data_IF_424482931057
#
_entry.id   IF_424482931057
#
_cell.length_a   1.000
_cell.length_b   1.000
_cell.length_c   1.000
_cell.angle_alpha   90.00
_cell.angle_beta   90.00
_cell.angle_gamma   90.00
#
_symmetry.space_group_name_H-M   'P 1'
#
loop_
_entity.id
_entity.type
_entity.pdbx_description
1 polymer ?
#
# COMPACT_ATOMS: atom_id res chain seq x y z
N UNK A 1 38.82 14.26 17.19
CA UNK A 1 37.82 14.69 16.62
C UNK A 1 37.29 13.36 15.94
N UNK A 2 38.41 12.66 15.34
CA UNK A 2 38.17 11.41 14.32
C UNK A 2 38.11 10.23 15.49
N UNK A 3 39.24 10.07 16.38
CA UNK A 3 38.68 8.86 17.71
C UNK A 3 36.98 8.72 18.40
N UNK A 4 36.95 10.08 18.80
CA UNK A 4 35.73 10.45 19.10
C UNK A 4 34.92 9.64 18.65
N UNK A 5 34.78 10.07 17.35
CA UNK A 5 33.35 9.96 16.58
C UNK A 5 33.86 8.06 15.97
N UNK A 6 34.96 7.66 15.77
CA UNK A 6 34.77 5.78 16.05
C UNK A 6 34.75 5.40 17.22
N UNK A 7 34.91 5.99 18.25
CA UNK A 7 34.43 5.26 19.56
C UNK A 7 32.87 5.21 19.53
N UNK A 8 32.15 6.63 19.39
CA UNK A 8 30.74 6.58 19.22
C UNK A 8 29.78 5.93 18.30
N UNK A 9 30.51 5.64 17.25
CA UNK A 9 29.74 4.54 16.47
C UNK A 9 29.87 3.36 16.72
N UNK A 10 30.93 2.74 17.29
CA UNK A 10 31.20 1.68 17.65
C UNK A 10 30.46 1.57 19.06
N UNK A 11 30.13 1.74 19.68
CA UNK A 11 29.15 1.71 20.61
C UNK A 11 27.20 1.95 20.52
N UNK A 12 27.41 2.25 19.49
CA UNK A 12 26.15 2.43 18.43
C UNK A 12 25.55 1.11 17.61
N UNK A 13 27.15 0.44 17.42
CA UNK A 13 26.58 -0.59 16.97
C UNK A 13 26.73 -2.13 18.09
N UNK A 14 26.77 -1.70 18.96
CA UNK A 14 27.64 -2.19 20.39
C UNK A 14 25.93 -2.97 20.78
N UNK A 15 25.18 -1.63 20.94
CA UNK A 15 23.79 -1.20 21.60
C UNK A 15 23.12 -1.58 20.81
N UNK A 16 22.86 -1.78 19.39
CA UNK A 16 22.04 -2.38 18.64
C UNK A 16 22.01 -3.58 18.52
N UNK A 17 23.36 -4.01 18.78
CA UNK A 17 23.60 -5.85 18.70
C UNK A 17 22.89 -6.01 19.99
N UNK A 18 22.75 -5.55 21.12
CA UNK A 18 22.34 -6.02 22.45
C UNK A 18 20.61 -5.62 22.26
N UNK A 19 20.20 -5.20 21.49
CA UNK A 19 19.00 -5.18 21.06
C UNK A 19 18.49 -6.01 20.30
N UNK A 20 19.23 -7.01 19.43
CA UNK A 20 19.06 -8.00 18.81
C UNK A 20 18.82 -7.54 17.12
N UNK A 21 19.51 -6.29 16.67
CA UNK A 21 19.64 -5.83 14.83
C UNK A 21 21.12 -5.27 14.87
N UNK A 22 21.48 -5.80 13.61
CA UNK A 22 22.78 -5.59 13.12
C UNK A 22 22.32 -4.42 11.85
N UNK A 23 23.26 -3.12 12.47
CA UNK A 23 23.47 -2.07 11.98
C UNK A 23 24.38 -2.13 10.02
N UNK A 24 23.64 -1.85 9.38
CA UNK A 24 24.55 -1.67 7.65
C UNK A 24 25.27 -0.58 8.01
N UNK A 25 26.43 -0.33 6.97
CA UNK A 25 27.11 0.89 6.81
C UNK A 25 26.01 2.13 6.63
N UNK A 26 25.07 2.05 5.94
CA UNK A 26 24.54 2.95 5.31
C UNK A 26 24.12 3.83 6.58
N UNK A 27 23.55 2.67 7.79
CA UNK A 27 22.63 3.55 9.09
C UNK A 27 23.79 3.77 9.76
N UNK A 28 24.78 4.21 9.50
CA UNK A 28 25.95 5.08 10.49
C UNK A 28 26.25 6.31 9.71
N UNK A 29 25.87 6.77 8.95
CA UNK A 29 26.29 7.67 7.72
C UNK A 29 25.33 9.45 8.00
N UNK A 30 23.93 8.53 8.55
CA UNK A 30 23.25 9.66 8.60
C UNK A 30 23.69 11.11 10.07
N UNK A 31 24.79 11.48 10.60
CA UNK A 31 25.17 12.42 10.96
C UNK A 31 26.17 13.36 10.98
N UNK A 32 25.88 14.18 9.52
CA UNK A 32 26.75 15.34 9.51
C UNK A 32 26.44 16.53 10.57
N UNK A 33 27.44 16.67 11.46
CA UNK A 33 27.13 17.91 12.66
C UNK A 33 26.79 19.01 11.37
N UNK A 34 25.84 20.19 12.01
CA UNK A 34 25.30 21.40 10.89
C UNK A 34 26.37 22.12 11.21
N UNK A 35 27.59 21.96 12.05
CA UNK A 35 28.47 23.06 12.15
C UNK A 35 29.70 23.29 11.19
N UNK A 36 29.88 22.12 10.36
CA UNK A 36 30.99 22.22 9.39
C UNK A 36 30.37 21.63 8.00
N UNK A 37 29.68 22.43 7.40
CA UNK A 37 29.07 22.18 5.89
C UNK A 37 30.47 23.30 5.35
N UNK A 38 30.86 22.67 3.85
CA UNK A 38 32.10 23.52 3.49
C UNK A 38 31.29 24.59 3.07
N UNK A 39 31.81 25.34 2.46
CA UNK A 39 31.52 26.75 2.28
C UNK A 39 31.12 26.77 0.73
N UNK A 40 29.57 27.05 0.97
CA UNK A 40 28.90 26.90 -0.34
C UNK A 40 28.88 27.29 -1.49
N UNK A 41 28.76 26.74 -2.65
CA UNK A 41 29.05 27.42 -3.81
C UNK A 41 27.63 28.34 -4.66
N UNK A 42 28.24 29.61 -4.80
CA UNK A 42 27.16 30.52 -5.26
C UNK A 42 26.06 30.97 -4.07
N UNK A 43 26.32 31.52 -3.28
CA UNK A 43 25.37 31.65 -1.99
C UNK A 43 24.24 32.42 -2.57
N UNK A 44 24.66 33.73 -3.71
CA UNK A 44 23.48 34.73 -3.80
C UNK A 44 22.76 34.41 -5.15
N UNK A 45 23.25 32.91 -5.86
CA UNK A 45 22.47 32.97 -6.93
C UNK A 45 20.73 32.98 -6.60
N UNK A 46 20.60 32.85 -5.44
CA UNK A 46 19.20 32.46 -5.52
C UNK A 46 18.49 33.51 -4.34
N UNK A 47 19.08 34.78 -4.48
CA UNK A 47 18.98 36.34 -4.26
C UNK A 47 17.85 37.02 -5.00
N UNK A 48 17.75 36.48 -6.54
CA UNK A 48 17.16 36.91 -7.43
C UNK A 48 15.96 36.46 -7.78
N UNK A 49 15.08 36.96 -7.99
CA UNK A 49 13.47 36.25 -8.18
C UNK A 49 13.22 35.78 -9.43
N UNK A 50 14.08 36.16 -10.23
CA UNK A 50 14.46 35.77 -12.15
C UNK A 50 15.11 34.17 -12.06
N UNK A 51 16.03 34.16 -10.90
CA UNK A 51 16.77 32.69 -11.21
C UNK A 51 15.81 31.81 -9.79
N UNK A 52 14.97 32.23 -9.45
CA UNK A 52 14.02 31.49 -8.49
C UNK A 52 12.85 30.80 -9.69
N UNK A 53 12.14 31.75 -10.50
CA UNK A 53 11.57 31.39 -10.98
C UNK A 53 12.14 30.69 -12.09
N UNK A 54 13.38 30.92 -12.53
CA UNK A 54 14.01 29.51 -13.97
C UNK A 54 13.97 28.04 -13.17
N UNK A 55 14.42 28.61 -12.25
CA UNK A 55 14.98 27.10 -11.81
C UNK A 55 13.71 26.33 -11.30
N UNK A 56 12.43 26.78 -11.32
CA UNK A 56 11.11 26.22 -10.58
C UNK A 56 11.02 26.10 -11.98
N UNK A 57 10.75 26.53 -13.08
CA UNK A 57 10.42 25.85 -14.29
C UNK A 57 10.75 25.48 -15.26
N UNK A 58 12.28 25.28 -14.77
CA UNK A 58 13.24 24.18 -15.19
C UNK A 58 12.44 22.60 -14.66
N UNK A 59 12.29 22.42 -13.46
CA UNK A 59 11.96 21.30 -12.61
C UNK A 59 10.54 21.18 -13.12
N UNK A 60 9.80 21.87 -13.22
CA UNK A 60 8.38 21.75 -13.73
C UNK A 60 8.54 20.87 -15.37
N UNK A 61 9.62 21.93 -16.10
CA UNK A 61 9.76 20.98 -17.61
C UNK A 61 10.46 19.40 -17.48
N UNK A 62 11.57 19.57 -16.56
CA UNK A 62 11.82 18.22 -16.20
C UNK A 62 10.73 16.82 -15.59
N UNK A 63 10.26 17.69 -15.09
CA UNK A 63 8.68 16.68 -14.53
C UNK A 63 8.00 16.16 -16.00
N UNK A 64 7.61 17.22 -16.77
CA UNK A 64 6.79 16.90 -17.99
C UNK A 64 7.73 15.93 -19.01
N UNK A 65 8.85 15.87 -18.64
CA UNK A 65 9.51 15.07 -19.29
C UNK A 65 10.00 13.63 -19.40
N UNK A 66 9.39 13.36 -18.05
CA UNK A 66 9.85 12.53 -17.11
C UNK A 66 10.96 11.91 -16.37
N UNK A 67 11.97 13.44 -16.66
CA UNK A 67 13.00 13.51 -16.48
C UNK A 67 13.36 13.71 -14.80
N UNK A 68 12.40 12.68 -13.94
CA UNK A 68 12.64 12.94 -12.49
C UNK A 68 13.38 13.24 -11.46
N UNK A 69 14.78 12.23 -12.29
CA UNK A 69 15.81 12.04 -11.57
C UNK A 69 16.63 14.06 -11.66
N UNK A 70 16.92 14.37 -12.54
CA UNK A 70 17.44 15.99 -12.73
C UNK A 70 16.87 16.48 -12.09
N UNK A 71 15.15 16.65 -11.92
CA UNK A 71 14.49 17.33 -11.54
C UNK A 71 14.83 17.65 -9.27
N UNK A 72 14.37 16.19 -9.16
CA UNK A 72 15.15 16.07 -7.73
C UNK A 72 16.04 16.43 -7.06
N UNK A 73 17.68 16.63 -8.06
CA UNK A 73 19.13 16.69 -7.88
C UNK A 73 18.99 18.15 -7.86
N UNK A 74 18.32 18.79 -9.04
CA UNK A 74 18.26 20.28 -8.86
C UNK A 74 17.65 20.45 -7.22
N UNK A 75 15.83 20.56 -7.31
CA UNK A 75 15.55 20.71 -6.08
C UNK A 75 16.47 20.79 -4.62
N UNK A 76 17.03 19.39 -4.24
CA UNK A 76 17.56 19.08 -3.54
C UNK A 76 19.40 19.99 -3.28
N UNK A 77 19.26 20.08 -4.22
CA UNK A 77 20.83 21.27 -4.36
C UNK A 77 20.26 22.57 -3.66
N UNK A 78 19.51 22.94 -4.36
CA UNK A 78 18.85 24.08 -4.37
C UNK A 78 17.92 24.61 -2.57
N UNK A 79 17.32 23.47 -2.27
CA UNK A 79 16.69 23.14 -0.90
C UNK A 79 18.17 23.27 0.04
N UNK A 80 19.25 22.68 -0.23
CA UNK A 80 20.40 22.65 0.74
C UNK A 80 21.09 23.42 0.44
N UNK A 81 21.25 24.58 -0.74
CA UNK A 81 22.04 25.70 -0.70
C UNK A 81 21.43 27.18 0.32
N UNK A 82 20.13 27.13 -0.02
CA UNK A 82 19.08 28.17 0.50
C UNK A 82 18.63 28.02 1.79
N UNK A 83 19.69 27.15 2.34
CA UNK A 83 18.79 27.22 3.94
C UNK A 83 18.77 28.60 4.77
N UNK A 84 19.27 29.89 4.63
CA UNK A 84 19.07 31.06 5.64
C UNK A 84 18.23 31.78 4.48
N UNK A 85 18.41 31.74 3.23
CA UNK A 85 18.36 33.41 2.25
C UNK A 85 16.94 33.07 1.74
N UNK A 86 16.64 32.32 1.14
CA UNK A 86 15.35 32.17 0.84
C UNK A 86 13.91 32.01 1.90
N UNK A 87 12.93 32.78 1.50
CA UNK A 87 11.44 33.06 1.97
C UNK A 87 10.83 31.28 2.33
N UNK A 88 10.28 31.60 3.23
CA UNK A 88 9.28 30.63 3.88
C UNK A 88 8.70 29.52 2.99
N UNK A 89 7.38 30.32 1.94
CA UNK A 89 6.63 29.57 1.35
C UNK A 89 7.14 29.92 -0.24
N UNK A 90 8.98 29.98 -1.09
CA UNK A 90 9.06 29.46 -1.73
C UNK A 90 9.83 28.11 -1.28
N UNK A 91 10.53 27.49 -0.43
CA UNK A 91 10.65 26.21 0.30
C UNK A 91 10.14 25.33 0.64
N UNK A 92 8.67 25.89 0.68
CA UNK A 92 7.47 24.99 0.50
C UNK A 92 6.84 24.78 -0.43
N UNK A 93 6.92 25.68 -1.59
CA UNK A 93 6.54 25.45 -2.66
C UNK A 93 7.38 24.38 -3.76
N UNK A 94 8.79 24.38 -3.51
CA UNK A 94 10.00 23.88 -3.98
C UNK A 94 9.95 22.11 -3.44
N UNK A 95 9.53 21.90 -2.20
CA UNK A 95 9.23 20.94 -1.15
C UNK A 95 7.87 20.13 -1.52
N UNK A 96 6.86 20.81 -2.10
CA UNK A 96 5.66 20.52 -2.77
C UNK A 96 5.93 19.73 -4.11
N UNK A 97 6.97 20.64 -4.88
CA UNK A 97 7.25 19.90 -6.78
C UNK A 97 8.33 18.90 -6.07
N UNK A 98 8.98 18.90 -5.51
CA UNK A 98 10.27 17.79 -5.18
C UNK A 98 9.20 16.54 -4.97
N UNK A 99 7.91 17.07 -4.06
CA UNK A 99 7.74 15.58 -3.97
C UNK A 99 6.06 15.11 -4.72
N UNK A 100 5.60 15.74 -5.06
CA UNK A 100 5.15 15.47 -6.50
C UNK A 100 6.10 14.66 -7.33
N UNK A 101 7.13 15.05 -8.04
CA UNK A 101 8.06 14.31 -8.43
C UNK A 101 8.43 12.92 -7.92
N UNK A 102 8.86 13.34 -6.77
CA UNK A 102 9.44 11.99 -6.25
C UNK A 102 8.46 10.84 -5.94
N UNK A 103 7.09 11.42 -6.04
CA UNK A 103 5.82 10.16 -6.50
C UNK A 103 5.66 9.61 -7.58
N UNK A 104 6.16 10.22 -8.48
CA UNK A 104 6.33 9.81 -9.84
C UNK A 104 7.56 8.93 -10.31
N UNK A 105 8.89 9.74 -9.86
CA UNK A 105 9.46 9.24 -9.57
C UNK A 105 9.64 7.59 -9.00
N UNK A 106 10.22 6.54 -10.12
CA UNK A 106 10.34 5.21 -9.79
C UNK A 106 11.55 4.63 -8.75
N UNK A 107 11.95 5.87 -8.15
CA UNK A 107 12.52 6.05 -6.91
C UNK A 107 12.61 6.02 -5.89
N UNK A 108 11.99 5.01 -5.19
CA UNK A 108 11.05 4.56 -4.07
C UNK A 108 12.00 4.99 -2.91
N UNK A 109 13.00 5.06 -2.46
CA UNK A 109 13.66 5.57 -1.34
C UNK A 109 13.33 7.03 -1.07
N UNK A 110 13.66 8.27 -1.86
CA UNK A 110 13.23 9.49 -1.53
C UNK A 110 11.65 9.64 -2.01
N UNK A 111 10.43 9.02 -2.80
CA UNK A 111 9.30 8.98 -2.42
C UNK A 111 9.19 8.48 -1.15
N UNK A 112 9.30 7.35 -0.20
CA UNK A 112 9.37 7.51 0.99
C UNK A 112 9.14 8.05 2.44
N UNK A 113 10.23 9.01 2.23
CA UNK A 113 9.89 9.42 3.08
C UNK A 113 9.31 11.02 3.00
N UNK A 114 9.06 11.39 1.64
CA UNK A 114 7.80 11.91 1.23
C UNK A 114 6.81 11.48 1.52
N UNK A 115 5.96 10.46 1.54
CA UNK A 115 4.68 9.68 1.91
C UNK A 115 4.58 9.64 3.02
N UNK A 116 5.70 9.87 3.76
CA UNK A 116 5.81 9.22 5.22
C UNK A 116 5.72 10.64 5.94
N UNK A 117 6.56 12.18 5.29
CA UNK A 117 5.95 12.98 6.24
C UNK A 117 4.77 13.53 6.06
N UNK A 118 4.00 13.00 4.56
CA UNK A 118 2.66 13.66 4.31
C UNK A 118 1.76 13.07 5.55
N UNK A 119 1.84 11.93 5.29
CA UNK A 119 0.82 10.90 6.56
C UNK A 119 1.10 11.30 7.77
N UNK A 120 2.78 11.78 8.56
CA UNK A 120 2.70 12.33 9.79
C UNK A 120 1.71 13.68 10.14
N UNK A 121 1.50 14.72 9.07
CA UNK A 121 1.33 16.08 8.89
C UNK A 121 -0.32 15.67 8.83
N UNK A 122 -0.94 14.64 8.16
CA UNK A 122 -2.09 14.22 7.65
C UNK A 122 -2.73 12.78 8.14
N UNK A 123 -2.65 12.55 9.54
CA UNK A 123 -2.67 11.03 9.76
C UNK A 123 -4.17 10.66 9.80
N UNK A 124 -5.45 11.58 9.89
CA UNK A 124 -6.57 11.18 9.36
C UNK A 124 -7.45 11.10 7.82
N UNK A 125 -6.30 11.76 7.06
CA UNK A 125 -6.33 11.64 5.31
C UNK A 125 -5.92 10.38 5.32
N UNK A 126 -7.23 9.95 4.35
CA UNK A 126 -7.16 8.30 4.25
C UNK A 126 -6.24 8.43 2.59
N UNK A 127 -6.47 9.38 1.79
CA UNK A 127 -5.49 10.10 0.65
C UNK A 127 -3.77 9.88 0.98
N UNK A 128 -3.65 10.47 2.15
CA UNK A 128 -1.83 10.24 2.48
C UNK A 128 -1.76 8.89 2.51
N UNK A 129 -2.79 8.19 3.25
CA UNK A 129 -2.54 6.57 3.36
C UNK A 129 -2.39 5.93 1.82
N UNK A 130 -3.34 6.10 1.44
CA UNK A 130 -2.87 5.45 0.21
C UNK A 130 -2.40 5.48 -0.68
N UNK A 131 -1.34 6.93 -1.08
CA UNK A 131 -0.19 7.64 -1.33
C UNK A 131 1.18 7.08 -1.00
N UNK A 132 0.53 7.05 0.61
CA UNK A 132 1.99 6.05 1.55
C UNK A 132 2.32 4.67 1.20
N UNK A 133 0.68 3.63 0.60
CA UNK A 133 0.59 2.09 0.74
C UNK A 133 1.32 2.34 -0.62
N UNK A 134 0.54 2.83 -1.66
CA UNK A 134 1.04 3.18 -3.65
C UNK A 134 3.05 2.91 -3.85
N UNK A 135 3.40 3.46 -2.73
CA UNK A 135 4.70 3.76 -2.58
C UNK A 135 5.57 2.38 -1.98
N UNK A 136 5.03 2.27 -0.50
CA UNK A 136 5.36 0.93 -0.20
C UNK A 136 4.98 -0.52 -0.68
N UNK A 137 4.32 -0.28 -1.51
CA UNK A 137 4.05 -1.56 -2.57
C UNK A 137 5.06 -2.03 -3.23
N UNK A 138 5.30 -1.23 -4.51
CA UNK A 138 6.29 -0.80 -5.55
C UNK A 138 7.67 -0.92 -4.64
N UNK A 139 8.24 -0.73 -3.61
CA UNK A 139 9.12 -0.55 -3.10
C UNK A 139 9.54 -2.05 -2.22
N UNK A 140 8.36 -3.17 -2.31
CA UNK A 140 8.51 -4.33 -1.64
C UNK A 140 8.56 -4.14 -0.30
N UNK A 141 7.66 -4.47 0.66
CA UNK A 141 6.85 -4.71 2.24
C UNK A 141 7.91 -5.23 2.64
N UNK A 142 9.52 -5.81 2.40
CA UNK A 142 10.91 -5.85 3.68
C UNK A 142 11.75 -4.18 3.46
N UNK A 143 10.94 -3.13 2.80
CA UNK A 143 11.90 -1.77 3.03
C UNK A 143 12.04 -1.62 5.01
N UNK A 144 13.49 -1.74 5.58
CA UNK A 144 13.26 -1.76 6.45
C UNK A 144 12.91 -0.74 7.48
N UNK A 145 12.87 0.70 6.49
CA UNK A 145 12.29 1.90 7.07
C UNK A 145 10.70 2.01 6.92
N UNK A 146 10.15 1.29 6.48
CA UNK A 146 8.67 0.69 6.47
C UNK A 146 7.92 -0.17 8.14
N UNK A 147 8.94 -1.14 7.97
CA UNK A 147 8.19 -1.66 9.35
C UNK A 147 8.67 -0.82 10.93
N UNK A 148 9.74 -0.60 10.86
CA UNK A 148 10.47 0.50 11.82
C UNK A 148 9.09 1.54 12.00
N UNK A 149 8.37 2.31 11.12
CA UNK A 149 7.43 2.95 10.71
C UNK A 149 6.00 2.49 10.90
N UNK A 150 5.58 1.53 10.67
CA UNK A 150 4.26 0.73 10.93
C UNK A 150 4.48 0.63 12.45
N UNK A 151 5.66 0.17 13.34
CA UNK A 151 6.21 -0.27 14.90
C UNK A 151 5.74 1.35 15.46
N UNK A 152 5.85 2.25 14.96
CA UNK A 152 6.01 3.69 15.88
C UNK A 152 4.53 4.21 15.78
N UNK A 153 3.69 3.85 14.42
CA UNK A 153 2.07 3.93 14.33
C UNK A 153 1.47 3.37 15.30
N UNK A 154 2.21 2.29 16.18
CA UNK A 154 0.89 1.47 17.16
C UNK A 154 1.22 2.08 18.46
N UNK A 155 2.71 2.17 18.22
CA UNK A 155 3.08 3.13 19.84
C UNK A 155 2.31 4.27 20.06
N UNK A 156 2.18 5.23 19.13
CA UNK A 156 2.04 6.62 19.06
C UNK A 156 0.52 6.63 19.21
N UNK A 157 -0.34 7.55 20.39
CA UNK A 157 -1.45 7.99 20.90
C UNK A 157 -1.91 8.10 19.98
N UNK A 158 -2.05 9.00 18.76
CA UNK A 158 -2.81 9.30 17.61
C UNK A 158 -2.56 8.60 16.74
N UNK A 159 -1.73 8.34 15.81
CA UNK A 159 -1.67 7.10 15.04
C UNK A 159 -2.04 5.72 15.36
N UNK A 160 -2.42 5.41 16.69
CA UNK A 160 -2.52 4.28 16.83
C UNK A 160 -3.92 4.02 17.12
N UNK A 161 -4.73 4.93 17.04
CA UNK A 161 -6.41 5.51 16.50
C UNK A 161 -6.56 5.25 15.07
N UNK A 162 -5.53 5.09 14.06
CA UNK A 162 -5.77 5.21 12.36
C UNK A 162 -6.00 3.73 11.79
N UNK A 163 -6.99 3.67 11.50
CA UNK A 163 -7.26 2.89 10.88
C UNK A 163 -6.46 2.00 9.47
N UNK A 164 -5.89 2.97 8.68
CA UNK A 164 -5.01 2.51 7.66
C UNK A 164 -3.97 2.25 8.00
N UNK A 165 -2.71 2.81 8.86
CA UNK A 165 -1.83 1.86 8.94
C UNK A 165 -2.16 0.17 10.05
N UNK A 166 -3.50 -0.09 10.82
CA UNK A 166 -3.62 -1.50 10.97
C UNK A 166 -3.87 -2.17 9.96
N UNK A 167 -4.65 -1.86 8.80
CA UNK A 167 -5.17 -2.32 7.47
C UNK A 167 -3.56 -2.82 7.02
N UNK A 168 -2.84 -1.87 6.85
CA UNK A 168 -1.43 -2.20 5.67
C UNK A 168 -0.66 -2.75 6.56
N UNK A 169 0.00 -2.62 7.89
CA UNK A 169 0.20 -4.21 8.55
C UNK A 169 -0.47 -5.49 8.72
N UNK A 170 -2.01 -5.13 8.46
CA UNK A 170 -2.75 -6.97 7.93
C UNK A 170 -1.78 -7.44 6.84
N UNK A 171 -2.05 -6.56 5.97
CA UNK A 171 -1.72 -6.77 4.18
C UNK A 171 -0.33 -7.50 4.95
N UNK A 172 0.49 -6.74 5.35
CA UNK A 172 1.89 -7.21 5.14
C UNK A 172 1.98 -8.48 5.75
N UNK A 173 1.70 -9.30 7.17
CA UNK A 173 1.13 -10.30 7.64
C UNK A 173 0.90 -11.56 6.58
N UNK A 174 -0.21 -10.81 5.56
CA UNK A 174 -0.96 -11.43 4.85
C UNK A 174 -0.09 -12.27 4.09
N UNK A 175 0.81 -11.40 3.24
CA UNK A 175 1.60 -11.71 2.16
C UNK A 175 2.74 -12.16 2.65
N UNK A 176 2.90 -12.25 4.07
CA UNK A 176 4.36 -13.32 5.05
C UNK A 176 3.46 -14.47 5.45
N UNK A 177 2.07 -14.64 4.75
CA UNK A 177 1.73 -15.94 5.28
C UNK A 177 1.57 -16.27 6.95
N UNK A 178 1.16 -14.79 7.61
CA UNK A 178 1.66 -15.09 9.41
C UNK A 178 -0.36 -14.60 9.72
N UNK A 179 -0.92 -15.33 8.96
CA UNK A 179 -2.55 -14.97 9.03
C UNK A 179 -2.67 -14.29 10.67
N UNK A 180 -2.56 -14.86 11.68
CA UNK A 180 -2.63 -15.21 13.01
C UNK A 180 -2.45 -13.81 13.18
N UNK A 181 -1.35 -13.15 12.74
CA UNK A 181 -0.94 -11.78 12.88
C UNK A 181 -1.79 -10.67 12.16
N UNK A 182 -2.13 -11.18 11.04
CA UNK A 182 -2.70 -10.81 10.29
C UNK A 182 -4.57 -10.15 10.79
N UNK A 183 -4.81 -11.25 11.20
CA UNK A 183 -6.34 -11.35 11.86
C UNK A 183 -6.27 -9.99 13.39
N UNK A 184 -5.65 -10.28 13.95
CA UNK A 184 -5.11 -9.20 14.96
C UNK A 184 -5.32 -8.32 14.57
N UNK A 185 -4.13 -7.25 13.93
CA UNK A 185 -4.59 -6.24 13.23
C UNK A 185 -6.08 -5.64 12.48
N UNK A 186 -6.40 -6.78 11.59
CA UNK A 186 -8.05 -6.68 11.39
C UNK A 186 -8.94 -6.55 12.29
N UNK A 187 -8.80 -7.12 13.01
CA UNK A 187 -10.17 -7.13 13.67
C UNK A 187 -9.91 -5.88 14.61
N UNK A 188 -8.18 -5.97 15.16
CA UNK A 188 -8.65 -4.17 15.76
C UNK A 188 -8.93 -3.03 14.76
N UNK A 189 -8.60 -3.07 13.74
CA UNK A 189 -9.05 -2.30 12.63
C UNK A 189 -11.03 -2.23 12.56
N UNK A 190 -11.25 -3.37 12.57
CA UNK A 190 -12.76 -3.72 12.86
C UNK A 190 -13.72 -3.22 13.98
N UNK A 191 -12.56 -3.26 15.01
CA UNK A 191 -14.08 -2.21 16.49
C UNK A 191 -13.69 -0.94 16.02
N UNK A 192 -13.12 -0.40 15.18
CA UNK A 192 -13.23 1.03 14.84
C UNK A 192 -14.44 1.37 14.01
N UNK A 193 -14.47 0.66 13.00
CA UNK A 193 -15.03 0.64 11.92
C UNK A 193 -15.92 -0.49 11.21
N UNK A 194 -16.82 -1.41 12.39
CA UNK A 194 -17.45 -2.42 12.17
C UNK A 194 -18.12 -2.42 10.66
N UNK A 195 -18.56 -1.61 9.88
CA UNK A 195 -19.51 -1.27 9.16
C UNK A 195 -18.34 -0.87 7.74
N UNK A 196 -17.25 -1.30 7.50
CA UNK A 196 -16.52 -0.76 6.65
C UNK A 196 -15.93 -2.33 5.46
N UNK A 197 -16.84 -1.90 4.76
CA UNK A 197 -16.52 -3.38 3.57
C UNK A 197 -15.02 -4.17 3.55
N UNK A 198 -14.33 -3.65 2.89
CA UNK A 198 -12.95 -3.68 2.94
C UNK A 198 -12.34 -4.66 4.43
N UNK A 199 -12.40 -4.28 5.45
CA UNK A 199 -12.22 -4.41 7.03
C UNK A 199 -12.73 -5.91 6.77
N UNK A 200 -14.24 -6.01 6.82
CA UNK A 200 -14.79 -7.30 7.08
C UNK A 200 -14.01 -8.84 5.87
N UNK A 201 -14.18 -7.91 5.05
CA UNK A 201 -13.50 -8.43 3.82
C UNK A 201 -11.84 -9.53 4.62
N UNK A 202 -11.39 -8.45 4.93
CA UNK A 202 -10.05 -8.77 5.32
C UNK A 202 -9.70 -9.48 6.54
N UNK A 203 -10.98 -9.01 7.58
CA UNK A 203 -11.14 -10.12 8.63
C UNK A 203 -11.85 -11.67 8.31
N UNK A 204 -12.57 -11.72 7.47
CA UNK A 204 -12.95 -13.11 7.34
C UNK A 204 -11.59 -13.47 6.37
N UNK A 205 -11.28 -13.44 5.55
CA UNK A 205 -10.25 -13.66 4.66
C UNK A 205 -9.06 -14.31 5.44
N UNK A 206 -8.71 -13.48 6.55
CA UNK A 206 -7.52 -13.84 7.40
C UNK A 206 -7.95 -15.05 8.18
N UNK A 207 -9.12 -15.25 8.93
CA UNK A 207 -9.17 -16.01 9.54
C UNK A 207 -9.47 -17.42 9.00
N UNK A 208 -10.19 -17.67 7.65
CA UNK A 208 -10.15 -18.80 7.32
C UNK A 208 -8.82 -19.11 6.67
N UNK A 209 -8.00 -18.02 6.31
CA UNK A 209 -6.65 -18.88 5.91
C UNK A 209 -5.49 -19.53 7.02
N UNK A 210 -6.04 -18.51 8.53
CA UNK A 210 -5.48 -18.70 10.20
C UNK A 210 -5.91 -20.90 9.86
N UNK A 211 -7.70 -20.87 9.81
CA UNK A 211 -8.09 -22.28 10.00
C UNK A 211 -7.26 -22.96 8.93
N UNK A 212 -7.16 -22.97 7.90
CA UNK A 212 -6.73 -23.95 6.72
C UNK A 212 -5.06 -24.03 7.15
N UNK A 213 -4.53 -23.26 7.85
CA UNK A 213 -3.50 -23.20 8.79
C UNK A 213 -3.17 -24.90 9.10
N UNK A 214 -2.04 -25.74 9.26
CA UNK A 214 -1.95 -27.00 10.30
C UNK A 214 -1.51 -26.76 11.33
N UNK A 215 -1.42 -25.86 12.26
CA UNK A 215 -1.40 -25.42 13.70
C UNK A 215 -2.11 -24.97 14.44
N UNK A 216 -3.30 -24.59 14.21
CA UNK A 216 -4.38 -24.63 14.98
C UNK A 216 -5.28 -25.29 15.22
N UNK A 217 -5.61 -25.56 16.67
CA UNK A 217 -6.19 -26.96 16.72
C UNK A 217 -7.80 -26.43 16.51
N UNK A 218 -8.22 -25.14 17.07
CA UNK A 218 -9.91 -25.25 16.87
C UNK A 218 -10.24 -24.84 15.42
N UNK A 219 -9.88 -25.13 14.28
CA UNK A 219 -10.07 -24.73 13.04
C UNK A 219 -12.00 -24.68 12.72
N UNK A 220 -12.54 -25.51 13.10
CA UNK A 220 -14.05 -24.85 12.42
C UNK A 220 -14.31 -23.91 13.15
N UNK A 221 -13.98 -23.71 14.51
CA UNK A 221 -14.53 -22.78 14.91
C UNK A 221 -14.16 -21.26 14.54
N UNK A 222 -12.83 -21.64 14.07
CA UNK A 222 -12.27 -19.90 13.47
C UNK A 222 -13.03 -19.79 12.09
N UNK A 223 -12.97 -20.87 11.20
CA UNK A 223 -13.45 -20.89 10.22
C UNK A 223 -14.76 -20.50 10.17
N UNK A 224 -16.22 -20.70 10.74
CA UNK A 224 -17.27 -20.28 11.09
C UNK A 224 -17.16 -18.49 11.61
N UNK A 225 -16.27 -17.99 12.66
CA UNK A 225 -16.01 -16.98 12.85
C UNK A 225 -15.78 -15.75 11.58
N UNK A 226 -14.50 -16.43 10.39
CA UNK A 226 -14.24 -15.94 9.04
C UNK A 226 -15.35 -15.72 8.11
N UNK A 227 -16.55 -16.76 8.30
CA UNK A 227 -17.13 -17.13 7.41
C UNK A 227 -18.49 -15.70 8.03
N UNK A 228 -18.53 -15.47 9.43
CA UNK A 228 -19.10 -14.56 10.34
C UNK A 228 -18.86 -13.48 9.43
N UNK A 229 -17.64 -13.33 9.49
CA UNK A 229 -17.29 -11.37 8.99
C UNK A 229 -17.80 -11.07 7.40
N UNK A 230 -17.11 -12.35 6.77
CA UNK A 230 -18.25 -12.80 5.27
C UNK A 230 -19.26 -11.86 5.12
N UNK A 231 -19.95 -12.89 6.01
CA UNK A 231 -21.31 -12.80 5.65
C UNK A 231 -21.67 -11.17 5.95
N UNK A 232 -21.44 -10.69 6.87
CA UNK A 232 -21.34 -8.90 7.21
C UNK A 232 -20.83 -8.50 6.30
N UNK A 233 -19.40 -8.32 5.16
CA UNK A 233 -19.22 -8.01 4.21
C UNK A 233 -20.68 -8.34 3.17
N UNK A 234 -20.92 -9.19 3.28
CA UNK A 234 -22.37 -9.62 1.89
C UNK A 234 -23.27 -8.26 1.99
N UNK A 235 -23.95 -8.47 3.57
CA UNK A 235 -25.17 -7.76 3.85
C UNK A 235 -24.72 -5.96 3.82
N UNK A 236 -23.44 -5.84 4.27
CA UNK A 236 -23.31 -4.20 3.79
C UNK A 236 -22.77 -4.00 2.47
N UNK A 237 -22.32 -4.75 1.45
CA UNK A 237 -22.49 -4.16 -0.01
C UNK A 237 -23.75 -4.27 -0.34
N UNK A 238 -24.65 -4.93 0.08
CA UNK A 238 -26.25 -5.40 -0.62
C UNK A 238 -26.26 -6.33 -1.71
N UNK A 239 -25.13 -7.60 -1.38
CA UNK A 239 -25.14 -8.41 -2.13
C UNK A 239 -25.31 -8.03 -3.53
N UNK A 240 -24.06 -7.06 -3.69
CA UNK A 240 -23.35 -6.64 -5.14
C UNK A 240 -22.34 -7.83 -5.82
N UNK A 241 -22.12 -8.10 -7.15
CA UNK A 241 -21.85 -8.89 -7.23
C UNK A 241 -20.56 -9.38 -7.35
N UNK A 242 -19.63 -8.22 -7.03
CA UNK A 242 -18.41 -8.77 -6.24
C UNK A 242 -18.53 -9.50 -4.91
N UNK A 243 -19.89 -8.91 -4.07
CA UNK A 243 -19.99 -9.47 -3.11
C UNK A 243 -20.25 -11.39 -2.97
N UNK A 244 -21.19 -11.36 -4.04
CA UNK A 244 -21.83 -12.45 -4.24
C UNK A 244 -20.35 -13.38 -4.75
N UNK A 245 -19.44 -12.94 -5.51
CA UNK A 245 -18.36 -14.16 -6.05
C UNK A 245 -17.41 -13.90 -5.29
N UNK A 246 -16.68 -12.88 -3.86
CA UNK A 246 -15.90 -13.47 -2.96
C UNK A 246 -16.80 -14.52 -1.68
N UNK A 247 -17.64 -14.26 -1.96
CA UNK A 247 -18.45 -15.42 -1.24
C UNK A 247 -18.17 -16.89 -1.63
N UNK A 248 -18.81 -16.82 -2.67
CA UNK A 248 -18.22 -18.24 -3.73
C UNK A 248 -17.17 -18.59 -3.70
N UNK A 249 -16.22 -17.90 -4.03
CA UNK A 249 -14.33 -17.68 -3.91
C UNK A 249 -14.29 -18.53 -2.43
N UNK A 250 -14.86 -17.58 -1.28
CA UNK A 250 -14.60 -18.64 0.13
C UNK A 250 -14.92 -20.10 0.37
N UNK A 251 -16.53 -20.10 -0.10
CA UNK A 251 -16.99 -21.48 -0.19
C UNK A 251 -16.18 -22.85 -0.86
N UNK A 252 -15.70 -22.41 -2.03
CA UNK A 252 -14.44 -23.08 -2.99
C UNK A 252 -13.18 -22.99 -2.38
N UNK A 253 -12.48 -22.25 -1.67
CA UNK A 253 -11.48 -22.11 -1.27
C UNK A 253 -11.45 -23.44 0.17
N UNK A 254 -12.09 -22.96 1.05
CA UNK A 254 -13.02 -24.23 2.12
C UNK A 254 -13.38 -25.61 1.93
N UNK A 255 -13.37 -25.29 0.62
CA UNK A 255 -13.51 -27.17 -0.24
C UNK A 255 -15.25 -27.05 -0.09
N UNK A 256 -16.08 -26.16 0.48
CA UNK A 256 -17.81 -26.52 0.03
C UNK A 256 -18.46 -26.31 -0.63
N UNK A 257 -17.71 -26.95 -2.07
CA UNK A 257 -18.03 -26.54 -3.59
C UNK A 257 -19.37 -26.25 -4.02
N UNK A 258 -20.38 -27.07 -3.21
CA UNK A 258 -21.97 -26.98 -3.47
C UNK A 258 -22.28 -25.78 -3.22
N UNK A 259 -21.85 -25.27 -2.38
CA UNK A 259 -22.28 -23.79 -1.59
C UNK A 259 -21.61 -22.87 -2.67
N UNK A 260 -20.30 -22.68 -3.25
CA UNK A 260 -20.17 -22.04 -4.15
C UNK A 260 -20.68 -21.60 -5.76
N UNK A 261 -20.78 -23.15 -5.88
CA UNK A 261 -21.63 -23.17 -7.32
C UNK A 261 -23.12 -22.72 -7.38
N UNK A 262 -23.56 -22.70 -6.11
CA UNK A 262 -25.20 -21.66 -6.01
C UNK A 262 -24.65 -19.92 -5.89
N UNK A 263 -23.53 -19.74 -5.26
CA UNK A 263 -23.01 -18.55 -5.48
C UNK A 263 -22.58 -17.49 -6.62
N UNK A 264 -21.61 -18.73 -7.08
CA UNK A 264 -21.36 -18.46 -8.78
C UNK A 264 -22.42 -18.37 -9.61
N UNK A 265 -23.69 -19.06 -9.66
CA UNK A 265 -24.41 -19.18 -10.92
C UNK A 265 -25.25 -17.70 -10.15
N UNK A 266 -25.12 -17.31 -9.03
CA UNK A 266 -26.39 -15.95 -8.53
C UNK A 266 -25.13 -14.39 -9.36
N UNK A 267 -24.20 -14.69 -9.63
CA UNK A 267 -23.17 -13.82 -10.18
C UNK A 267 -23.19 -13.91 -11.75
N UNK A 268 -23.68 -14.80 -12.43
CA UNK A 268 -23.74 -15.18 -13.36
C UNK A 268 -25.39 -14.89 -14.34
N UNK A 269 -26.07 -14.75 -13.43
CA UNK A 269 -27.72 -14.38 -13.30
C UNK A 269 -27.77 -12.92 -12.87
N UNK A 270 -27.25 -12.34 -12.19
CA UNK A 270 -26.81 -10.86 -12.11
C UNK A 270 -26.64 -10.21 -13.23
N UNK A 271 -27.65 -9.05 -13.50
CA UNK A 271 -27.86 -8.13 -14.36
C UNK A 271 -26.77 -6.68 -13.60
N UNK A 272 -25.49 -6.52 -14.60
CA UNK A 272 -24.62 -5.37 -13.56
C UNK A 272 -24.64 -4.06 -14.79
N UNK A 273 -25.19 -3.26 -14.72
CA UNK A 273 -24.68 -2.05 -15.65
C UNK A 273 -23.19 -1.59 -15.03
N UNK A 274 -22.63 -1.46 -16.39
CA UNK A 274 -20.71 -1.40 -16.44
C UNK A 274 -20.80 -0.10 -15.52
N UNK A 275 -20.08 -0.71 -14.07
CA UNK A 275 -19.95 -0.05 -13.48
C UNK A 275 -18.44 0.24 -13.55
N UNK A 276 -18.19 1.63 -13.80
CA UNK A 276 -16.28 2.29 -14.39
C UNK A 276 -15.73 1.52 -13.02
N UNK A 277 -14.70 1.13 -12.59
CA UNK A 277 -13.47 1.64 -11.99
C UNK A 277 -13.02 2.47 -11.54
N UNK A 278 -12.87 3.08 -10.45
CA UNK A 278 -13.04 4.16 -10.13
C UNK A 278 -11.27 4.53 -10.63
N UNK A 279 -11.43 6.03 -10.97
CA UNK A 279 -9.57 6.10 -11.52
C UNK A 279 -8.34 6.00 -10.56
N UNK A 280 -8.12 5.20 -10.49
CA UNK A 280 -6.79 4.84 -9.47
C UNK A 280 -6.15 6.22 -10.14
N UNK A 281 -5.50 7.15 -9.08
CA UNK A 281 -4.50 8.20 -9.51
C UNK A 281 -2.91 7.87 -10.17
N UNK A 282 -3.08 6.67 -11.11
CA UNK A 282 -1.81 6.60 -11.29
C UNK A 282 -1.64 7.40 -12.71
N UNK A 283 -0.22 7.80 -13.37
CA UNK A 283 -0.08 8.45 -14.34
C UNK A 283 -0.19 7.50 -15.19
N UNK A 284 -1.24 7.68 -16.55
CA UNK A 284 -1.46 7.00 -16.96
C UNK A 284 -0.68 6.26 -18.05
N UNK A 285 -0.33 5.06 -18.94
CA UNK A 285 -0.40 4.64 -19.81
C UNK A 285 -1.35 5.14 -20.73
N UNK A 286 -0.17 5.72 -22.24
CA UNK A 286 -1.45 6.26 -23.51
C UNK A 286 -2.28 5.75 -24.10
N UNK A 287 -3.31 4.51 -23.49
CA UNK A 287 -3.91 3.92 -23.84
C UNK A 287 -5.10 4.47 -23.20
N UNK A 288 -6.21 5.09 -24.75
CA UNK A 288 -7.76 5.18 -23.79
C UNK A 288 -8.26 3.86 -23.60
N UNK A 289 -8.09 3.60 -22.34
CA UNK A 289 -8.93 2.84 -21.63
C UNK A 289 -10.21 3.17 -21.35
N UNK A 290 -10.85 2.74 -22.39
CA UNK A 290 -12.67 2.63 -21.90
C UNK A 290 -12.88 2.01 -20.39
N UNK A 291 -13.28 2.71 -19.86
CA UNK A 291 -13.60 2.36 -18.50
C UNK A 291 -13.66 1.17 -17.94
N UNK A 292 -12.40 0.62 -17.51
CA UNK A 292 -12.55 -1.15 -17.45
C UNK A 292 -14.24 -1.17 -16.96
N UNK A 293 -14.58 -2.52 -17.05
CA UNK A 293 -15.49 -3.72 -16.77
C UNK A 293 -15.19 -4.08 -15.86
N UNK A 294 -16.63 -4.18 -14.77
CA UNK A 294 -16.32 -4.76 -13.14
C UNK A 294 -17.35 -5.56 -13.08
N UNK A 295 -17.33 -6.60 -14.33
CA UNK A 295 -18.29 -7.27 -14.69
C UNK A 295 -17.60 -8.90 -14.22
N UNK A 296 -17.64 -9.76 -13.20
CA UNK A 296 -17.53 -10.74 -12.42
C UNK A 296 -17.65 -11.63 -13.30
N UNK A 297 -18.83 -11.83 -14.21
CA UNK A 297 -19.41 -13.36 -14.74
C UNK A 297 -18.22 -13.93 -15.38
N UNK A 298 -17.16 -13.50 -15.98
CA UNK A 298 -16.27 -14.37 -16.65
C UNK A 298 -15.41 -15.12 -15.51
N UNK A 299 -14.98 -14.42 -14.79
CA UNK A 299 -14.18 -15.01 -13.39
C UNK A 299 -14.93 -16.18 -12.85
N UNK A 300 -16.69 -15.67 -12.40
CA UNK A 300 -17.16 -16.32 -11.96
C UNK A 300 -17.17 -17.89 -12.51
N UNK A 301 -17.48 -17.79 -14.21
CA UNK A 301 -18.09 -19.01 -15.01
C UNK A 301 -16.44 -19.65 -15.52
N UNK A 302 -15.61 -18.84 -15.35
CA UNK A 302 -13.88 -19.41 -15.08
C UNK A 302 -13.79 -20.24 -13.16
N UNK A 303 -14.30 -20.28 -12.54
CA UNK A 303 -14.07 -21.01 -11.36
C UNK A 303 -15.04 -21.92 -11.33
N UNK A 304 -16.32 -21.62 -11.71
CA UNK A 304 -17.36 -22.63 -12.02
C UNK A 304 -17.03 -23.53 -12.69
N UNK A 305 -16.16 -23.59 -13.74
CA UNK A 305 -15.95 -24.80 -15.16
C UNK A 305 -14.50 -25.61 -14.39
N UNK A 306 -13.68 -25.23 -13.25
CA UNK A 306 -12.66 -25.72 -12.81
C UNK A 306 -13.68 -26.67 -11.46
N UNK A 307 -14.61 -26.44 -11.14
CA UNK A 307 -15.99 -27.20 -10.25
C UNK A 307 -15.94 -28.46 -11.09
N UNK A 308 -17.23 -27.86 -12.11
CA UNK A 308 -17.51 -29.26 -13.20
C UNK A 308 -16.48 -29.86 -13.85
N UNK A 309 -15.27 -29.49 -14.03
CA UNK A 309 -14.18 -30.53 -14.35
C UNK A 309 -13.85 -31.45 -13.08
N UNK A 310 -13.57 -31.14 -12.14
CA UNK A 310 -13.35 -31.62 -10.84
C UNK A 310 -14.43 -33.01 -10.54
N UNK A 311 -15.75 -32.64 -11.26
CA UNK A 311 -16.55 -33.15 -10.22
C UNK A 311 -16.86 -34.24 -11.57
N UNK A 312 -16.27 -34.45 -13.00
CA UNK A 312 -16.61 -35.06 -14.11
C UNK A 312 -17.56 -34.76 -14.83
N UNK A 313 -17.80 -33.52 -14.65
CA UNK A 313 -19.20 -32.94 -15.70
C UNK A 313 -18.58 -32.01 -16.78
N UNK A 314 -17.67 -33.05 -17.37
CA UNK A 314 -17.02 -32.17 -19.07
C UNK A 314 -18.33 -30.98 -19.86
N UNK A 315 -19.30 -31.93 -19.95
CA UNK A 315 -20.23 -31.19 -21.21
C UNK A 315 -20.50 -29.75 -20.21
N UNK A 316 -21.19 -29.94 -18.82
CA UNK A 316 -21.60 -28.62 -18.36
C UNK A 316 -19.99 -27.32 -18.49
N UNK A 317 -18.83 -27.77 -18.22
CA UNK A 317 -17.54 -27.36 -17.83
C UNK A 317 -17.29 -26.98 -19.23
N UNK A 318 -17.56 -26.74 -20.20
CA UNK A 318 -17.28 -27.08 -21.31
C UNK A 318 -18.82 -25.92 -21.99
N UNK A 319 -20.09 -26.06 -21.85
CA UNK A 319 -20.85 -25.06 -22.17
C UNK A 319 -20.91 -23.97 -21.25
N UNK A 320 -20.04 -23.81 -20.18
CA UNK A 320 -19.76 -22.68 -19.38
C UNK A 320 -18.86 -21.99 -20.03
N UNK A 321 -17.75 -22.40 -20.37
CA UNK A 321 -16.42 -21.71 -21.07
C UNK A 321 -17.18 -21.23 -22.51
N UNK A 322 -17.92 -21.94 -23.32
CA UNK A 322 -18.09 -21.29 -24.33
C UNK A 322 -19.57 -20.15 -24.57
N UNK A 323 -19.88 -20.21 -23.39
CA UNK A 323 -21.12 -19.49 -23.25
C UNK A 323 -20.39 -18.12 -22.55
N UNK A 324 -19.42 -17.95 -21.54
CA UNK A 324 -19.34 -16.82 -20.51
C UNK A 324 -17.56 -16.78 -21.18
N UNK A 325 -16.95 -17.11 -21.20
CA UNK A 325 -15.56 -16.82 -21.88
C UNK A 325 -14.75 -17.16 -22.85
N UNK A 326 -15.61 -16.89 -24.17
CA UNK A 326 -15.30 -16.51 -25.75
C UNK A 326 -15.49 -14.74 -25.40
N UNK A 327 -14.20 -14.61 -26.45
CA UNK A 327 -13.65 -13.00 -26.43
C UNK A 327 -14.65 -12.70 -27.84
#
# INVERSE_FOLDING_TARGET
MLPEREEKREERKVRALENGFELSNDDLEEESDPENLPEKPFPKLLNDEEHYCLILDLCKALFHLQRYWDALEIINNVLYASTKTMSRDKKEELRTLRSQIAYRATDPKHGYEFVRSIVMRHPNSLAAWNCYYEVISRLGFHHSKHAKFMQKCTKDTQLSKCVPPMIIQGHQFTLNSTHQDAAKKYLRAYKLQPNNPLINLCCGTALINLALGFRLKNKHLTLIQGMGFLFQYLRICNESQEALYNIARAFQHVGLVTLAVSYYEKVLEMEVDDYPIPKLLVPKSQQPMVPGYCNLRREAAFNLHLIYMKSGSVDLARHILKTYCTI
#
